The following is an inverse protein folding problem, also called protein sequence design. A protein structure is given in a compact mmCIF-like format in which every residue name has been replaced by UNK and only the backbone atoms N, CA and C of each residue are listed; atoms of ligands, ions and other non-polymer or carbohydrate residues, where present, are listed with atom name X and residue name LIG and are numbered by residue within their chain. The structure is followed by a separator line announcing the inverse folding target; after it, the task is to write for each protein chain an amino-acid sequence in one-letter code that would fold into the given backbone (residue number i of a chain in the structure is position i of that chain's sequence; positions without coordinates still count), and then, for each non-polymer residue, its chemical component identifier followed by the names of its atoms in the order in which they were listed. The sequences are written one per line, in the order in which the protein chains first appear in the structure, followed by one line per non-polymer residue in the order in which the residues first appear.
data_IF_880974214457
#
_entry.id   IF_880974214457
#
_cell.length_a   1.000
_cell.length_b   1.000
_cell.length_c   1.000
_cell.angle_alpha   90.00
_cell.angle_beta   90.00
_cell.angle_gamma   90.00
#
_symmetry.space_group_name_H-M   'P 1'
#
loop_
_entity.id
_entity.type
_entity.pdbx_description
1 polymer ?
#
# COMPACT_ATOMS: atom_id res chain seq x y z
N UNK A 1 -4.39 -26.92 8.46
CA UNK A 1 -5.64 -26.63 8.29
C UNK A 1 -7.01 -27.50 7.75
N UNK A 2 -7.10 -28.83 8.81
CA UNK A 2 -8.08 -29.53 8.21
C UNK A 2 -9.49 -29.47 7.56
N UNK A 3 -9.56 -29.10 6.34
CA UNK A 3 -11.05 -28.91 5.80
C UNK A 3 -11.74 -29.97 6.26
N UNK A 4 -12.55 -29.95 6.98
CA UNK A 4 -13.27 -30.80 7.61
C UNK A 4 -14.37 -31.54 6.52
N UNK A 5 -14.70 -32.68 5.92
CA UNK A 5 -15.27 -33.44 5.22
C UNK A 5 -16.98 -32.74 5.10
N UNK A 6 -17.22 -32.07 5.65
CA UNK A 6 -18.54 -31.56 5.87
C UNK A 6 -19.26 -30.20 5.14
N UNK A 7 -17.86 -29.88 4.64
CA UNK A 7 -18.80 -28.35 3.41
C UNK A 7 -19.15 -28.84 2.09
N UNK A 8 -19.03 -29.93 2.11
CA UNK A 8 -19.95 -30.45 0.47
C UNK A 8 -20.94 -30.08 0.55
N UNK A 9 -21.83 -28.98 -0.22
CA UNK A 9 -22.79 -28.59 -0.08
C UNK A 9 -23.80 -30.10 -0.90
N UNK A 10 -24.93 -30.56 -0.26
CA UNK A 10 -25.45 -31.59 -1.10
C UNK A 10 -26.53 -30.86 -2.14
N UNK A 11 -26.38 -29.86 -2.39
CA UNK A 11 -26.87 -29.29 -3.64
C UNK A 11 -25.98 -28.24 -4.45
N UNK A 12 -25.58 -28.47 -5.65
CA UNK A 12 -24.80 -27.50 -6.02
C UNK A 12 -25.76 -26.09 -6.43
N UNK A 13 -24.63 -24.78 -6.71
CA UNK A 13 -25.20 -23.54 -6.48
C UNK A 13 -25.79 -23.46 -7.97
N UNK A 14 -25.62 -24.09 -9.18
CA UNK A 14 -25.99 -24.20 -9.86
C UNK A 14 -27.86 -24.78 -10.23
N UNK A 15 -27.60 -25.76 -9.37
CA UNK A 15 -29.00 -25.99 -8.75
C UNK A 15 -30.29 -25.29 -7.86
N UNK A 16 -29.30 -24.38 -6.89
CA UNK A 16 -29.98 -23.58 -6.12
C UNK A 16 -30.56 -22.35 -7.20
N UNK A 17 -29.84 -21.84 -7.96
CA UNK A 17 -30.33 -20.74 -9.28
C UNK A 17 -31.29 -21.38 -9.83
N UNK A 18 -30.93 -22.54 -10.32
CA UNK A 18 -32.25 -23.06 -11.07
C UNK A 18 -33.93 -22.88 -10.18
N UNK A 19 -33.40 -23.29 -8.96
CA UNK A 19 -34.41 -24.25 -8.10
C UNK A 19 -35.32 -22.28 -7.99
N UNK A 20 -34.46 -21.20 -7.63
CA UNK A 20 -34.78 -19.97 -7.83
C UNK A 20 -35.98 -19.53 -8.82
N UNK A 21 -35.21 -19.47 -9.67
CA UNK A 21 -36.01 -19.58 -11.33
C UNK A 21 -36.65 -20.49 -11.30
N UNK A 22 -37.10 -21.27 -10.90
CA UNK A 22 -38.46 -22.56 -11.30
C UNK A 22 -39.38 -21.89 -9.87
N UNK A 23 -39.25 -21.81 -8.85
CA UNK A 23 -39.78 -20.88 -7.68
C UNK A 23 -40.52 -19.72 -8.39
N UNK A 24 -39.51 -18.77 -9.03
CA UNK A 24 -40.17 -17.73 -9.37
C UNK A 24 -40.88 -18.00 -10.53
N UNK A 25 -40.83 -18.39 -11.72
CA UNK A 25 -41.70 -18.50 -12.88
C UNK A 25 -42.63 -19.25 -12.84
N UNK A 26 -42.51 -20.34 -11.82
CA UNK A 26 -43.82 -21.83 -11.97
C UNK A 26 -43.62 -22.71 -13.14
N UNK A 27 -42.93 -22.47 -13.60
CA UNK A 27 -42.55 -23.22 -15.11
C UNK A 27 -41.38 -23.54 -15.78
N UNK A 28 -41.42 -24.56 -16.11
CA UNK A 28 -40.02 -25.22 -16.65
C UNK A 28 -39.75 -24.64 -18.10
N UNK A 29 -40.14 -24.37 -18.71
CA UNK A 29 -40.25 -23.67 -19.76
C UNK A 29 -39.76 -22.28 -19.69
N UNK A 30 -40.36 -21.18 -19.04
CA UNK A 30 -39.94 -19.80 -18.42
C UNK A 30 -38.31 -19.98 -17.67
N UNK A 31 -38.43 -21.16 -16.83
CA UNK A 31 -36.80 -20.84 -16.16
C UNK A 31 -35.67 -21.67 -17.72
N UNK A 32 -35.90 -22.64 -18.48
CA UNK A 32 -35.43 -22.94 -19.52
C UNK A 32 -35.29 -21.39 -20.02
N UNK A 33 -35.75 -20.76 -20.68
CA UNK A 33 -36.32 -19.38 -21.14
C UNK A 33 -34.85 -18.45 -20.25
N UNK A 34 -34.84 -18.22 -19.24
CA UNK A 34 -34.04 -17.18 -18.55
C UNK A 34 -33.12 -17.86 -17.93
N UNK A 35 -32.73 -19.08 -18.05
CA UNK A 35 -31.60 -19.57 -17.95
C UNK A 35 -30.36 -19.80 -19.42
N UNK A 36 -31.30 -19.93 -20.53
CA UNK A 36 -30.47 -20.03 -22.14
C UNK A 36 -30.27 -21.40 -22.31
N UNK A 37 -31.00 -22.71 -21.44
CA UNK A 37 -30.76 -23.55 -21.37
C UNK A 37 -32.09 -24.30 -22.19
N UNK A 38 -31.83 -25.72 -22.63
CA UNK A 38 -33.08 -26.64 -22.85
C UNK A 38 -34.07 -27.09 -21.70
N UNK A 39 -35.32 -27.12 -22.14
CA UNK A 39 -36.45 -27.70 -21.15
C UNK A 39 -35.88 -29.19 -20.73
N UNK A 40 -35.37 -29.98 -21.55
CA UNK A 40 -35.38 -31.08 -20.68
C UNK A 40 -34.26 -31.08 -19.55
N UNK A 41 -33.25 -30.38 -20.02
CA UNK A 41 -31.85 -29.99 -18.78
C UNK A 41 -32.80 -29.66 -17.46
N UNK A 42 -33.99 -28.76 -17.31
CA UNK A 42 -34.12 -27.84 -16.38
C UNK A 42 -35.40 -28.91 -15.56
N UNK A 43 -35.60 -29.81 -16.99
CA UNK A 43 -36.88 -30.75 -15.99
C UNK A 43 -35.98 -31.75 -15.17
N UNK A 44 -34.76 -32.27 -15.77
CA UNK A 44 -33.48 -33.05 -14.75
C UNK A 44 -33.50 -32.51 -13.61
N UNK A 45 -33.32 -30.88 -13.21
CA UNK A 45 -32.54 -30.29 -12.12
C UNK A 45 -33.69 -30.54 -11.76
N UNK A 46 -34.55 -30.34 -11.72
CA UNK A 46 -36.04 -30.27 -11.08
C UNK A 46 -36.35 -31.48 -10.77
N UNK A 47 -36.11 -32.80 -10.88
CA UNK A 47 -36.29 -34.07 -10.55
C UNK A 47 -35.29 -33.83 -9.56
N UNK A 48 -34.05 -33.51 -9.78
CA UNK A 48 -32.97 -33.83 -8.79
C UNK A 48 -33.10 -32.76 -7.05
N UNK A 49 -33.18 -31.57 -7.52
CA UNK A 49 -33.95 -31.36 -6.50
C UNK A 49 -35.28 -31.46 -5.56
N UNK A 50 -36.36 -32.54 -6.28
CA UNK A 50 -37.39 -33.08 -5.79
C UNK A 50 -36.40 -34.22 -4.65
N UNK A 51 -35.54 -34.99 -5.58
CA UNK A 51 -34.99 -35.82 -4.50
C UNK A 51 -34.27 -35.43 -3.55
N UNK A 52 -33.37 -34.31 -3.79
CA UNK A 52 -32.74 -33.86 -2.51
C UNK A 52 -33.47 -33.44 -1.31
N UNK A 53 -34.69 -32.27 -1.69
CA UNK A 53 -35.62 -32.09 -0.80
C UNK A 53 -36.61 -32.61 -0.12
N UNK A 54 -36.60 -33.39 -0.99
CA UNK A 54 -38.05 -34.57 -0.83
C UNK A 54 -38.98 -34.22 -0.65
N UNK A 55 -39.53 -33.27 -1.94
CA UNK A 55 -40.75 -32.51 -2.08
C UNK A 55 -40.82 -31.95 -3.35
N UNK A 56 -41.70 -32.27 -3.64
CA UNK A 56 -42.43 -31.93 -5.07
C UNK A 56 -42.29 -30.42 -5.61
N UNK A 57 -41.88 -29.39 -4.66
CA UNK A 57 -41.93 -28.09 -5.17
C UNK A 57 -42.32 -27.05 -5.99
N UNK A 58 -42.83 -27.60 -6.77
CA UNK A 58 -44.13 -27.15 -7.88
C UNK A 58 -45.44 -28.49 -8.00
N UNK A 59 -46.20 -28.11 -7.79
CA UNK A 59 -47.52 -29.30 -8.52
C UNK A 59 -48.16 -28.55 -9.37
N UNK A 60 -49.19 -29.38 -9.98
CA UNK A 60 -50.29 -28.76 -11.33
C UNK A 60 -51.47 -28.33 -10.83
N UNK A 61 -51.84 -26.88 -10.48
CA UNK A 61 -52.45 -26.15 -10.17
C UNK A 61 -53.57 -25.60 -11.51
N UNK A 62 -54.65 -25.90 -11.61
CA UNK A 62 -55.59 -25.71 -13.05
C UNK A 62 -54.84 -25.60 -14.05
N UNK A 63 -54.31 -24.51 -15.19
CA UNK A 63 -53.82 -24.54 -16.50
C UNK A 63 -52.43 -24.49 -16.17
N UNK A 64 -51.84 -24.61 -14.45
CA UNK A 64 -50.45 -23.55 -14.61
C UNK A 64 -50.17 -25.01 -13.09
N UNK A 65 -48.96 -24.13 -12.81
CA UNK A 65 -48.02 -24.88 -11.71
C UNK A 65 -48.35 -24.04 -10.28
N UNK A 66 -48.16 -24.58 -9.42
CA UNK A 66 -48.01 -24.26 -8.33
C UNK A 66 -46.93 -24.38 -7.06
N UNK A 67 -46.40 -23.69 -5.99
CA UNK A 67 -45.89 -23.93 -5.18
C UNK A 67 -46.24 -24.85 -4.30
N UNK A 68 -45.48 -25.84 -3.89
CA UNK A 68 -45.83 -26.71 -2.86
C UNK A 68 -45.45 -25.79 -1.01
N UNK A 69 -46.18 -25.72 -0.27
CA UNK A 69 -45.59 -25.04 0.92
C UNK A 69 -44.05 -24.72 1.46
N UNK A 70 -43.40 -26.30 1.36
CA UNK A 70 -42.24 -26.33 1.04
C UNK A 70 -41.58 -24.85 -0.38
N UNK A 71 -42.06 -25.21 -0.87
CA UNK A 71 -41.28 -24.24 -2.33
C UNK A 71 -41.37 -22.85 -1.85
N UNK A 72 -42.69 -22.54 -1.05
CA UNK A 72 -43.16 -20.86 -0.09
C UNK A 72 -41.91 -20.56 0.16
N UNK A 73 -41.87 -21.31 1.34
CA UNK A 73 -40.82 -21.03 2.57
C UNK A 73 -39.62 -20.99 1.91
N UNK A 74 -38.73 -21.67 0.65
CA UNK A 74 -37.69 -21.76 0.04
C UNK A 74 -37.84 -20.41 -0.75
N UNK A 75 -38.85 -19.65 -1.17
CA UNK A 75 -38.77 -18.14 -1.55
C UNK A 75 -38.00 -17.19 -1.57
N UNK A 76 -37.99 -16.86 0.14
CA UNK A 76 -37.62 -16.11 0.80
C UNK A 76 -35.81 -16.15 0.95
N UNK A 77 -35.03 -17.17 1.49
CA UNK A 77 -33.82 -18.01 1.75
C UNK A 77 -33.40 -17.89 0.59
N UNK A 78 -33.92 -18.30 -0.97
CA UNK A 78 -33.29 -18.17 -1.70
C UNK A 78 -32.87 -17.07 -1.92
N UNK A 79 -34.26 -15.88 -2.39
CA UNK A 79 -33.85 -14.25 -2.37
C UNK A 79 -32.56 -13.97 -1.83
N UNK A 80 -32.13 -14.20 -0.08
CA UNK A 80 -31.35 -13.64 0.23
C UNK A 80 -29.83 -14.61 0.20
N UNK A 81 -29.94 -15.87 -0.21
CA UNK A 81 -28.64 -16.41 -0.25
C UNK A 81 -28.40 -15.72 -2.06
N UNK A 82 -29.32 -15.29 -2.92
CA UNK A 82 -28.65 -14.79 -4.31
C UNK A 82 -28.47 -13.31 -4.18
N UNK A 83 -28.99 -12.83 -2.90
CA UNK A 83 -28.69 -10.97 -2.52
C UNK A 83 -27.27 -11.14 -2.06
N UNK A 84 -27.08 -12.42 -0.95
CA UNK A 84 -25.24 -12.60 -0.51
C UNK A 84 -24.84 -12.26 -1.43
N UNK A 85 -24.71 -13.40 -2.36
CA UNK A 85 -24.09 -14.06 -3.48
C UNK A 85 -23.62 -13.08 -4.59
N UNK A 86 -24.70 -12.48 -4.97
CA UNK A 86 -24.68 -11.24 -5.68
C UNK A 86 -23.56 -9.64 -4.99
N UNK A 87 -23.80 -9.87 -3.42
CA UNK A 87 -22.88 -9.08 -2.95
C UNK A 87 -21.54 -9.31 -3.01
N UNK A 88 -21.17 -10.45 -3.12
CA UNK A 88 -19.50 -11.05 -3.12
C UNK A 88 -18.80 -10.65 -4.55
N UNK A 89 -19.40 -10.33 -5.63
CA UNK A 89 -19.83 -10.21 -7.26
C UNK A 89 -19.43 -8.74 -7.99
N UNK A 90 -20.33 -7.82 -6.82
CA UNK A 90 -20.39 -6.29 -6.62
C UNK A 90 -19.16 -6.01 -6.53
N UNK A 91 -18.06 -4.99 -6.86
CA UNK A 91 -17.23 -4.40 -6.32
C UNK A 91 -17.86 -3.03 -6.34
N UNK A 92 -17.83 -3.20 -4.69
CA UNK A 92 -18.33 -2.06 -4.00
C UNK A 92 -17.55 -0.49 -4.65
N UNK A 93 -17.97 0.62 -5.14
CA UNK A 93 -17.47 1.32 -5.70
C UNK A 93 -16.82 2.21 -4.38
N UNK A 94 -15.29 2.44 -4.60
CA UNK A 94 -14.79 2.73 -3.66
C UNK A 94 -14.77 4.27 -3.30
N UNK A 95 -15.13 5.00 -1.75
CA UNK A 95 -15.41 5.86 -1.62
C UNK A 95 -14.51 6.21 -0.20
N UNK A 96 -13.40 6.97 -0.62
CA UNK A 96 -12.65 7.22 0.62
C UNK A 96 -13.09 7.54 1.89
N UNK A 97 -14.34 8.40 2.01
CA UNK A 97 -14.80 9.03 2.96
C UNK A 97 -15.04 7.66 3.93
N UNK A 98 -15.94 6.83 3.39
CA UNK A 98 -16.19 5.91 3.84
C UNK A 98 -15.59 4.25 4.48
N UNK A 99 -14.59 4.46 3.64
CA UNK A 99 -13.44 3.07 3.78
C UNK A 99 -12.71 3.58 5.21
N UNK A 100 -13.38 2.47 6.01
CA UNK A 100 -12.30 1.88 7.48
C UNK A 100 -10.91 1.15 7.17
N UNK A 101 -10.08 1.43 7.21
CA UNK A 101 -8.97 0.58 6.84
C UNK A 101 -7.40 0.80 7.82
N UNK A 102 -7.15 0.00 8.25
CA UNK A 102 -5.55 0.53 8.54
C UNK A 102 -4.40 0.19 7.65
N UNK A 103 -3.47 1.17 7.22
CA UNK A 103 -2.42 0.65 6.29
C UNK A 103 -1.03 1.03 6.89
N UNK A 104 -0.14 -0.28 6.87
CA UNK A 104 1.11 -0.40 7.17
C UNK A 104 2.07 0.23 6.62
N UNK A 105 2.63 1.03 6.54
CA UNK A 105 3.61 1.99 5.72
C UNK A 105 5.17 1.93 6.35
N UNK A 106 6.05 1.34 5.73
CA UNK A 106 7.76 1.01 6.02
C UNK A 106 7.69 2.61 5.73
N UNK A 107 8.98 3.16 6.59
CA UNK A 107 9.49 4.28 6.32
C UNK A 107 10.85 4.47 7.31
N UNK A 108 11.70 5.49 6.87
CA UNK A 108 12.30 5.99 7.94
C UNK A 108 11.57 7.24 8.38
N UNK A 109 11.59 7.95 9.16
CA UNK A 109 12.07 9.15 9.82
C UNK A 109 11.89 10.36 8.74
N UNK A 110 12.76 10.43 7.76
CA UNK A 110 13.10 11.29 6.73
C UNK A 110 11.77 11.26 5.62
N UNK A 111 11.20 9.43 5.19
CA UNK A 111 10.35 9.31 4.53
C UNK A 111 8.94 9.88 5.53
N UNK A 112 9.04 9.77 6.45
CA UNK A 112 7.62 10.39 7.33
C UNK A 112 7.41 11.85 7.21
N UNK A 113 8.85 12.72 7.09
CA UNK A 113 8.97 13.90 7.68
C UNK A 113 8.71 14.60 5.85
N UNK A 114 8.71 14.03 5.02
CA UNK A 114 8.83 14.42 3.49
C UNK A 114 7.47 13.64 2.86
N UNK A 115 7.10 13.00 2.95
CA UNK A 115 5.88 12.16 2.27
C UNK A 115 4.54 12.00 3.30
N UNK A 116 4.84 11.55 4.46
CA UNK A 116 3.53 11.29 5.47
C UNK A 116 3.10 12.58 5.83
N UNK A 117 3.89 13.12 6.13
CA UNK A 117 3.40 14.63 7.43
C UNK A 117 3.08 15.88 6.77
N UNK A 118 3.10 15.81 5.15
CA UNK A 118 2.72 16.79 4.63
C UNK A 118 1.55 16.04 4.02
N UNK A 119 1.22 14.88 3.66
CA UNK A 119 0.15 14.24 3.72
C UNK A 119 -1.50 14.05 4.70
N UNK A 120 -0.58 14.39 5.98
CA UNK A 120 -1.78 13.94 7.18
C UNK A 120 -3.09 14.98 6.72
N UNK A 121 -2.94 16.20 6.54
CA UNK A 121 -4.25 16.71 6.83
C UNK A 121 -4.99 16.72 5.90
N UNK A 122 -4.37 16.35 4.21
CA UNK A 122 -5.72 16.30 3.77
C UNK A 122 -6.12 14.63 3.49
N UNK A 123 -5.28 13.44 4.20
CA UNK A 123 -5.81 12.28 4.39
C UNK A 123 -6.68 12.01 5.48
N UNK A 124 -6.62 12.87 6.57
CA UNK A 124 -7.70 13.04 7.74
C UNK A 124 -8.88 13.66 7.09
N UNK A 125 -8.81 14.83 6.27
CA UNK A 125 -9.85 15.43 5.55
C UNK A 125 -11.10 14.55 4.51
N UNK A 126 -9.83 13.94 3.66
CA UNK A 126 -10.74 13.07 2.49
C UNK A 126 -11.09 11.49 2.93
N UNK A 127 -10.52 10.87 4.25
CA UNK A 127 -11.06 9.78 4.46
C UNK A 127 -10.15 9.63 6.10
N UNK A 128 -11.65 10.18 6.35
CA UNK A 128 -11.28 10.35 7.75
C UNK A 128 -11.01 9.00 8.62
N UNK A 129 -11.79 7.99 8.64
CA UNK A 129 -11.46 6.42 8.55
C UNK A 129 -10.36 5.40 8.35
N UNK A 130 -9.45 5.90 7.91
CA UNK A 130 -8.54 5.36 7.37
C UNK A 130 -7.03 6.10 8.52
N UNK A 131 -6.51 4.79 9.13
CA UNK A 131 -5.72 4.93 9.58
C UNK A 131 -4.18 4.62 9.67
N UNK A 132 -2.84 5.71 9.45
CA UNK A 132 -1.36 4.88 9.08
C UNK A 132 -0.78 4.15 10.16
N UNK A 133 -0.31 2.82 10.17
CA UNK A 133 1.02 2.50 11.59
C UNK A 133 1.85 3.06 10.67
N UNK A 134 3.33 3.46 11.16
CA UNK A 134 4.21 3.48 10.43
C UNK A 134 5.18 2.69 11.38
N UNK A 135 5.63 1.43 10.28
CA UNK A 135 6.78 0.76 10.76
C UNK A 135 8.44 0.96 9.96
N UNK A 136 8.97 0.72 10.93
CA UNK A 136 10.93 0.48 10.09
C UNK A 136 11.06 -0.17 8.85
N UNK A 137 11.65 0.59 8.16
CA UNK A 137 12.44 -0.59 7.30
C UNK A 137 13.09 -1.51 7.84
N UNK A 138 13.35 -2.47 6.96
CA UNK A 138 14.08 -3.61 7.51
C UNK A 138 14.35 -4.82 6.18
N UNK A 139 15.40 -5.61 6.26
CA UNK A 139 15.86 -6.22 5.26
C UNK A 139 14.44 -7.53 4.87
N UNK A 140 13.74 -7.07 5.90
CA UNK A 140 12.25 -7.90 5.98
C UNK A 140 11.14 -7.68 5.00
N UNK A 141 11.34 -5.85 4.84
CA UNK A 141 10.19 -5.11 4.16
C UNK A 141 9.96 -5.45 3.06
N UNK A 142 10.29 -6.20 1.74
CA UNK A 142 10.35 -6.94 0.55
C UNK A 142 9.19 -7.70 0.72
N UNK A 143 9.36 -8.94 1.46
CA UNK A 143 8.93 -9.82 1.95
C UNK A 143 7.65 -9.90 2.53
N UNK A 144 7.51 -8.54 3.78
CA UNK A 144 6.47 -8.09 4.46
C UNK A 144 5.24 -7.54 3.53
N UNK A 145 5.73 -6.81 2.55
CA UNK A 145 5.19 -6.46 1.18
C UNK A 145 4.20 -7.69 0.70
N UNK A 146 5.11 -8.65 0.04
CA UNK A 146 4.32 -9.97 -0.37
C UNK A 146 3.85 -10.70 0.10
N UNK A 147 3.68 -10.82 2.00
CA UNK A 147 3.18 -11.23 2.99
C UNK A 147 1.81 -10.47 2.92
N UNK A 148 1.95 -9.34 2.95
CA UNK A 148 0.78 -8.49 3.58
C UNK A 148 0.83 -7.99 4.80
N UNK A 149 2.07 -8.15 5.21
CA UNK A 149 2.21 -7.28 6.60
C UNK A 149 2.59 -6.08 6.90
N UNK A 150 2.95 -5.43 5.54
CA UNK A 150 3.21 -4.24 4.96
C UNK A 150 2.03 -3.81 3.96
N UNK A 151 1.69 -2.54 4.13
CA UNK A 151 1.12 -2.60 2.37
C UNK A 151 1.84 -1.87 1.59
N UNK A 152 2.63 -0.43 2.33
CA UNK A 152 3.33 0.01 1.11
C UNK A 152 5.21 0.28 1.64
N UNK A 153 5.88 0.41 1.45
CA UNK A 153 7.03 1.06 2.08
C UNK A 153 7.79 2.74 1.05
N UNK A 154 8.05 3.49 1.66
CA UNK A 154 8.74 4.49 1.04
C UNK A 154 9.99 4.50 0.80
N UNK A 155 11.10 4.40 0.04
CA UNK A 155 12.22 4.57 0.59
C UNK A 155 12.74 5.05 -0.61
N UNK A 156 14.63 5.24 -0.34
CA UNK A 156 15.83 5.97 -0.89
C UNK A 156 16.47 5.05 -1.33
N UNK A 157 16.14 3.55 -0.86
CA UNK A 157 17.40 2.71 -1.14
C UNK A 157 17.00 2.12 -2.68
N UNK A 158 18.45 1.43 -3.38
CA UNK A 158 18.29 0.82 -4.18
C UNK A 158 17.09 -0.51 -4.23
N UNK A 159 15.98 -0.81 -4.63
CA UNK A 159 15.00 -1.64 -4.65
C UNK A 159 15.40 -3.03 -6.16
N UNK A 160 15.00 -4.10 -5.85
CA UNK A 160 15.22 -4.72 -7.35
C UNK A 160 13.27 -4.68 -7.23
N UNK A 161 13.91 -4.13 -9.11
CA UNK A 161 12.70 -3.96 -9.38
C UNK A 161 11.58 -5.22 -10.03
N UNK A 162 12.03 -6.25 -9.83
CA UNK A 162 11.69 -7.86 -10.52
C UNK A 162 10.30 -7.71 -9.93
N UNK A 163 10.04 -7.84 -8.15
CA UNK A 163 8.85 -8.21 -7.18
C UNK A 163 8.20 -7.08 -6.93
N UNK A 164 8.66 -6.02 -7.32
CA UNK A 164 7.47 -4.42 -6.55
C UNK A 164 7.22 -3.86 -7.74
N UNK A 165 6.10 -3.18 -7.43
CA UNK A 165 6.22 -2.05 -8.60
C UNK A 165 6.52 -0.88 -7.57
N UNK A 166 6.72 0.36 -8.22
CA UNK A 166 7.27 1.35 -7.54
C UNK A 166 7.02 1.91 -8.79
N UNK A 167 6.44 3.48 -7.81
CA UNK A 167 6.36 4.95 -8.27
C UNK A 167 7.52 6.06 -7.91
N UNK A 168 8.02 7.08 -8.66
CA UNK A 168 8.77 7.61 -7.90
C UNK A 168 8.13 8.71 -7.52
N UNK A 169 8.39 8.97 -6.68
CA UNK A 169 7.86 10.21 -5.69
C UNK A 169 8.36 11.67 -5.69
N UNK A 170 9.80 11.64 -5.58
CA UNK A 170 10.34 12.75 -5.91
C UNK A 170 12.15 12.33 -6.11
N UNK A 171 12.50 13.61 -6.64
CA UNK A 171 14.06 13.30 -6.93
C UNK A 171 14.64 14.69 -5.39
N UNK A 172 15.75 14.23 -4.98
CA UNK A 172 16.28 14.76 -4.12
C UNK A 172 17.73 15.66 -4.30
N UNK A 173 18.49 16.83 -3.86
CA UNK A 173 19.34 17.09 -3.87
C UNK A 173 20.02 16.29 -2.33
N UNK A 174 21.70 16.15 -2.66
CA UNK A 174 22.11 16.26 -0.68
C UNK A 174 23.00 17.70 -0.50
N UNK A 175 23.00 17.79 0.32
CA UNK A 175 23.53 19.01 1.07
C UNK A 175 24.66 18.59 2.14
N UNK A 176 25.70 18.83 2.31
CA UNK A 176 26.28 19.23 3.38
C UNK A 176 25.86 19.99 4.40
N UNK A 177 25.64 19.20 6.10
CA UNK A 177 24.94 19.74 7.18
C UNK A 177 26.25 20.04 8.29
N UNK A 178 26.74 21.38 8.69
CA UNK A 178 27.27 21.59 10.00
C UNK A 178 26.76 22.51 10.77
N UNK A 179 27.37 22.71 12.30
CA UNK A 179 26.94 24.03 12.62
C UNK A 179 27.71 25.21 11.93
N UNK A 180 27.12 26.41 12.51
CA UNK A 180 26.88 27.64 11.20
C UNK A 180 28.81 28.36 11.49
N UNK A 181 29.98 27.90 12.79
CA UNK A 181 31.09 28.20 12.69
C UNK A 181 31.75 27.16 12.30
N UNK A 182 31.54 26.44 11.38
CA UNK A 182 32.25 25.42 11.30
C UNK A 182 33.26 25.39 9.58
N UNK A 183 34.44 25.07 9.89
CA UNK A 183 35.13 25.38 8.59
C UNK A 183 34.34 25.53 7.23
N UNK A 184 34.18 24.66 6.77
CA UNK A 184 33.18 24.01 5.72
C UNK A 184 31.54 25.33 5.30
N UNK A 185 31.28 26.00 7.05
CA UNK A 185 30.11 27.05 6.72
C UNK A 185 30.55 28.36 5.44
N UNK A 186 31.89 28.29 5.45
CA UNK A 186 32.32 29.50 5.21
C UNK A 186 31.64 30.53 3.76
N UNK A 187 31.56 29.28 2.79
CA UNK A 187 31.45 29.58 1.49
C UNK A 187 29.73 29.11 1.30
N UNK A 188 28.97 29.81 0.23
CA UNK A 188 28.18 29.05 -0.96
C UNK A 188 28.59 27.69 -1.84
N UNK A 189 29.76 27.80 -2.13
CA UNK A 189 30.07 26.80 -3.13
C UNK A 189 29.94 25.30 -2.51
N UNK A 190 29.50 24.40 -4.20
CA UNK A 190 29.56 22.63 -3.62
C UNK A 190 30.79 22.37 -3.04
N UNK A 191 30.33 21.62 -1.53
CA UNK A 191 31.94 20.77 -1.02
C UNK A 191 32.62 19.86 -2.24
N UNK A 192 33.83 20.00 -2.10
CA UNK A 192 34.48 18.85 -2.99
C UNK A 192 34.87 17.36 -1.84
N UNK A 193 35.24 16.32 -2.56
CA UNK A 193 34.84 15.02 -1.97
C UNK A 193 36.51 15.33 -1.26
N UNK A 194 37.58 16.28 -1.69
CA UNK A 194 38.64 16.41 -0.03
C UNK A 194 38.38 16.67 0.66
N UNK A 195 37.13 18.26 0.69
CA UNK A 195 37.14 18.85 1.42
C UNK A 195 36.38 18.16 2.96
N UNK A 196 35.35 17.41 1.68
CA UNK A 196 34.16 16.55 2.30
C UNK A 196 35.42 16.05 3.42
N UNK A 197 35.82 15.23 3.02
CA UNK A 197 36.78 13.78 3.69
C UNK A 197 37.79 14.35 4.67
N UNK A 198 38.43 15.35 4.74
CA UNK A 198 39.15 15.94 5.48
C UNK A 198 38.89 16.76 7.35
N UNK A 199 37.46 16.35 7.29
CA UNK A 199 36.19 16.53 8.88
C UNK A 199 35.91 15.12 9.09
N UNK A 200 35.74 15.07 10.68
CA UNK A 200 35.17 13.89 11.08
C UNK A 200 33.40 14.38 10.49
N UNK A 201 32.73 13.19 10.27
CA UNK A 201 31.46 12.76 10.01
C UNK A 201 30.68 12.72 11.27
N UNK A 202 29.60 13.02 11.17
CA UNK A 202 28.31 11.64 11.85
C UNK A 202 27.68 11.06 10.43
N UNK A 203 27.58 9.77 10.59
CA UNK A 203 27.73 8.98 9.47
C UNK A 203 25.61 8.68 9.56
N UNK A 204 25.07 8.39 8.56
CA UNK A 204 23.61 7.84 8.75
C UNK A 204 23.42 6.56 8.47
N UNK A 205 22.94 5.71 9.53
CA UNK A 205 22.69 3.93 9.10
C UNK A 205 20.85 4.00 9.11
N UNK A 206 20.98 3.57 7.41
CA UNK A 206 19.22 4.01 7.32
C UNK A 206 19.35 1.67 7.11
N UNK A 207 17.71 2.02 7.47
CA UNK A 207 17.86 0.05 8.13
C UNK A 207 18.34 -0.38 8.53
N UNK A 208 18.80 -1.78 8.94
CA UNK A 208 19.28 -3.14 9.75
C UNK A 208 20.19 -3.00 8.59
N UNK A 209 19.99 -2.76 7.29
CA UNK A 209 21.19 -3.02 6.39
C UNK A 209 22.40 -1.93 6.58
N UNK A 210 22.73 -1.48 7.78
CA UNK A 210 23.78 -0.82 7.77
C UNK A 210 24.65 -0.02 6.36
N UNK A 211 23.53 0.57 5.65
CA UNK A 211 23.87 0.82 4.35
C UNK A 211 24.08 2.19 4.85
N UNK A 212 25.57 2.60 4.44
CA UNK A 212 26.42 3.81 4.27
C UNK A 212 26.36 4.48 2.79
N UNK A 213 25.18 5.04 2.77
CA UNK A 213 25.03 6.03 1.16
C UNK A 213 26.18 6.11 0.63
N UNK A 214 27.12 7.40 1.56
CA UNK A 214 28.28 8.16 1.25
C UNK A 214 28.82 6.75 0.54
N UNK A 215 29.27 6.03 1.63
CA UNK A 215 30.23 4.88 1.40
C UNK A 215 30.33 4.23 0.61
N UNK A 216 28.94 3.82 -0.23
CA UNK A 216 28.56 3.18 -1.10
C UNK A 216 29.12 3.93 -2.64
N UNK A 217 29.07 5.29 -2.61
CA UNK A 217 28.51 6.01 -3.57
C UNK A 217 29.60 6.52 -3.90
N UNK A 218 31.06 7.34 -3.07
CA UNK A 218 32.69 7.73 -3.00
C UNK A 218 33.52 5.93 -3.00
N UNK A 219 32.93 4.84 -3.24
CA UNK A 219 33.57 3.70 -2.85
C UNK A 219 34.77 3.57 -2.15
N UNK A 220 36.31 3.96 -2.53
CA UNK A 220 37.41 3.90 -2.37
C UNK A 220 37.88 4.91 -1.75
N UNK A 221 37.54 6.34 -2.28
CA UNK A 221 37.45 7.53 -1.59
C UNK A 221 37.09 7.27 -0.19
N UNK A 222 35.87 6.73 -0.12
CA UNK A 222 35.74 6.83 1.36
C UNK A 222 36.30 5.78 2.59
N UNK A 223 37.24 5.63 1.86
CA UNK A 223 38.04 4.64 3.20
C UNK A 223 39.21 5.49 3.82
N UNK A 224 39.28 6.94 3.91
CA UNK A 224 39.27 7.93 4.60
C UNK A 224 38.75 8.87 5.40
N UNK A 225 37.53 8.62 5.07
CA UNK A 225 36.20 8.83 6.00
C UNK A 225 35.98 8.93 7.32
N UNK A 226 36.25 9.66 8.12
CA UNK A 226 35.98 9.38 9.44
C UNK A 226 35.21 9.36 10.31
N UNK A 227 34.39 8.59 9.88
CA UNK A 227 33.25 8.38 10.96
C UNK A 227 33.07 7.96 12.13
N UNK A 228 32.23 9.35 13.36
CA UNK A 228 33.05 8.84 15.00
C UNK A 228 31.52 9.04 15.43
N UNK A 229 30.56 9.17 14.55
CA UNK A 229 29.10 8.88 15.19
C UNK A 229 28.19 8.35 14.07
N UNK A 230 27.54 7.08 14.33
CA UNK A 230 25.85 6.81 13.50
C UNK A 230 24.97 7.39 13.88
N UNK A 231 23.54 7.66 13.22
CA UNK A 231 22.32 7.78 13.66
C UNK A 231 21.72 7.30 12.97
N UNK A 232 20.31 6.47 13.15
CA UNK A 232 19.67 5.60 12.55
C UNK A 232 18.32 6.84 12.22
N UNK A 233 18.82 8.13 12.83
CA UNK A 233 17.45 8.50 12.58
C UNK A 233 17.59 10.00 11.74
N UNK A 234 17.16 10.62 11.04
CA UNK A 234 17.43 12.10 10.59
C UNK A 234 17.11 13.49 10.91
N UNK A 235 16.30 12.86 11.62
CA UNK A 235 15.79 14.38 12.95
C UNK A 235 16.12 14.28 14.63
N UNK A 236 17.58 13.96 14.67
CA UNK A 236 18.41 13.77 15.91
C UNK A 236 19.58 14.48 15.31
N UNK A 237 19.81 14.86 14.02
CA UNK A 237 21.38 15.37 13.47
C UNK A 237 21.39 16.86 13.59
N UNK A 238 20.34 17.40 13.76
CA UNK A 238 20.76 18.41 14.60
C UNK A 238 21.10 18.65 16.10
N UNK A 239 21.02 18.19 16.83
CA UNK A 239 21.17 18.25 18.21
C UNK A 239 22.86 17.69 18.25
N UNK A 240 22.93 16.59 17.60
CA UNK A 240 24.56 16.38 17.19
C UNK A 240 25.05 17.27 16.64
N UNK A 241 24.88 17.79 15.04
CA UNK A 241 25.88 18.46 14.48
C UNK A 241 25.84 19.74 15.64
N UNK A 242 24.56 20.36 16.10
CA UNK A 242 25.36 21.52 17.46
C UNK A 242 26.00 21.58 18.03
N UNK A 243 26.56 20.22 18.74
CA UNK A 243 27.27 19.65 19.54
C UNK A 243 28.22 19.17 19.30
N UNK A 244 29.25 19.51 17.99
CA UNK A 244 30.23 18.90 17.71
C UNK A 244 30.75 19.49 16.03
N UNK A 245 32.11 19.21 16.20
CA UNK A 245 33.21 19.54 14.80
C UNK A 245 32.73 18.83 13.69
N UNK A 246 31.36 18.45 13.36
CA UNK A 246 31.15 17.12 12.54
C UNK A 246 30.30 17.93 10.78
N UNK A 247 30.46 16.82 10.21
CA UNK A 247 30.09 16.94 9.09
C UNK A 247 28.97 15.86 8.49
N UNK A 248 27.58 16.41 8.24
CA UNK A 248 26.49 14.92 7.95
C UNK A 248 26.48 15.49 6.45
N UNK A 249 26.13 14.68 5.57
CA UNK A 249 25.21 14.66 4.12
C UNK A 249 23.97 14.30 4.36
N UNK A 250 22.93 14.92 4.00
CA UNK A 250 21.48 14.60 4.13
C UNK A 250 20.75 15.27 3.01
N UNK A 251 19.63 14.81 2.61
CA UNK A 251 18.96 15.38 1.63
C UNK A 251 18.25 16.71 1.76
N UNK A 252 18.16 17.29 1.11
CA UNK A 252 17.69 19.23 1.36
C UNK A 252 16.30 19.06 1.33
N UNK A 253 15.39 18.24 1.19
CA UNK A 253 14.03 17.99 1.84
C UNK A 253 14.39 17.98 3.90
N UNK A 254 15.29 17.25 4.19
CA UNK A 254 15.58 16.91 5.37
C UNK A 254 16.27 18.20 5.91
N UNK A 255 17.41 18.61 5.54
CA UNK A 255 17.65 19.99 5.87
C UNK A 255 16.50 20.93 5.81
N UNK A 256 15.71 21.22 5.09
CA UNK A 256 14.88 22.05 5.04
C UNK A 256 13.78 22.17 6.67
N UNK A 257 13.45 20.67 6.92
CA UNK A 257 13.00 20.72 8.18
C UNK A 257 13.64 21.13 9.21
N UNK A 258 14.88 21.22 9.46
CA UNK A 258 15.80 21.57 10.71
C UNK A 258 15.40 23.11 10.79
N UNK A 259 15.24 23.54 11.78
CA UNK A 259 14.65 24.75 12.46
C UNK A 259 16.14 25.53 12.37
N UNK A 260 16.00 27.28 12.00
CA UNK A 260 17.18 28.24 11.64
C UNK A 260 17.45 27.89 13.64
N UNK A 261 16.76 27.35 14.92
CA UNK A 261 17.60 27.54 15.93
C UNK A 261 18.60 27.11 16.61
N UNK A 262 18.89 25.75 15.36
CA UNK A 262 19.76 24.69 15.70
C UNK A 262 21.15 25.31 15.13
N UNK A 263 21.07 26.63 14.70
CA UNK A 263 22.85 26.69 14.24
C UNK A 263 23.60 26.54 13.33
N UNK A 264 22.73 25.71 12.15
CA UNK A 264 23.34 25.01 11.34
C UNK A 264 23.36 25.78 10.07
N UNK A 265 24.48 25.20 9.15
CA UNK A 265 25.03 25.98 7.85
C UNK A 265 24.32 24.62 7.30
N UNK A 266 24.02 24.48 5.34
CA UNK A 266 24.24 24.17 4.09
C UNK A 266 25.04 24.68 3.39
N UNK A 267 25.55 23.60 2.84
CA UNK A 267 25.87 23.51 1.41
C UNK A 267 25.90 22.68 0.75
N UNK A 268 26.13 22.85 -1.47
CA UNK A 268 25.80 21.67 -1.91
C UNK A 268 26.64 20.44 -1.41
N UNK A 269 26.36 19.63 -1.32
CA UNK A 269 27.15 18.37 -1.47
C UNK A 269 28.31 18.05 -2.40
N UNK A 270 29.46 17.04 -2.49
CA UNK A 270 30.01 16.75 -3.41
C UNK A 270 29.00 15.89 -4.56
N UNK A 271 29.53 16.72 -6.00
CA UNK A 271 28.39 16.22 -7.52
C UNK A 271 28.16 14.56 -7.32
N UNK A 272 29.36 14.15 -7.16
CA UNK A 272 29.34 12.57 -6.74
C UNK A 272 28.25 11.58 -6.31
N UNK A 273 27.93 12.33 -5.30
CA UNK A 273 26.96 11.45 -4.51
C UNK A 273 25.61 11.70 -4.97
N UNK A 274 25.47 12.15 -6.65
CA UNK A 274 24.30 12.14 -7.40
C UNK A 274 22.85 12.74 -6.72
N UNK A 275 22.14 11.94 -6.90
CA UNK A 275 20.61 12.56 -6.51
C UNK A 275 19.98 11.19 -5.63
N UNK A 276 19.37 11.80 -4.90
CA UNK A 276 18.42 10.76 -4.35
C UNK A 276 17.21 10.34 -5.46
N UNK A 277 16.93 9.80 -5.27
CA UNK A 277 15.59 9.15 -5.71
C UNK A 277 14.90 8.30 -4.38
N UNK A 278 13.60 8.66 -4.47
CA UNK A 278 12.72 8.74 -3.38
C UNK A 278 11.43 7.87 -3.98
N UNK A 279 10.99 6.78 -3.57
CA UNK A 279 10.65 5.74 -4.39
C UNK A 279 8.94 5.32 -3.52
N UNK A 280 7.76 5.03 -3.65
CA UNK A 280 6.64 4.18 -2.77
C UNK A 280 6.65 2.85 -3.60
N UNK A 281 6.92 1.85 -2.91
CA UNK A 281 6.92 0.24 -3.07
C UNK A 281 5.86 -0.21 -2.69
N UNK A 282 5.38 -1.20 -3.78
CA UNK A 282 4.13 -2.30 -3.28
C UNK A 282 4.06 -3.43 -4.15
N UNK A 283 3.18 -4.35 -3.32
CA UNK A 283 3.64 -5.58 -4.04
C UNK A 283 2.27 -6.05 -5.05
N UNK A 284 2.36 -6.87 -5.69
CA UNK A 284 1.11 -6.95 -6.98
C UNK A 284 0.29 -7.28 -6.47
N UNK A 285 0.01 -7.89 -4.90
CA UNK A 285 -1.32 -8.64 -4.16
C UNK A 285 -2.25 -7.19 -4.29
N UNK A 286 -1.61 -5.94 -3.86
CA UNK A 286 -2.58 -5.35 -3.69
C UNK A 286 -2.56 -3.64 -4.47
N UNK A 287 -1.97 -4.42 -6.19
CA UNK A 287 -2.07 -3.76 -6.98
C UNK A 287 -3.17 -2.48 -7.47
N UNK A 288 -4.02 -4.07 -7.69
CA UNK A 288 -5.41 -3.43 -7.94
C UNK A 288 -6.49 -3.11 -7.40
N UNK A 289 -6.11 -2.95 -5.64
CA UNK A 289 -7.00 -3.13 -4.45
C UNK A 289 -7.12 -1.29 -4.41
N UNK A 290 -8.41 -0.88 -4.61
CA UNK A 290 -8.84 0.50 -4.70
C UNK A 290 -8.55 1.69 -3.45
N UNK A 291 -8.65 0.90 -2.25
CA UNK A 291 -7.69 2.15 -1.55
C UNK A 291 -6.73 1.69 -1.29
N UNK A 292 -5.84 1.05 -1.64
CA UNK A 292 -3.91 1.06 -1.63
C UNK A 292 -3.63 1.91 -2.70
N UNK A 293 -4.64 2.00 -4.28
CA UNK A 293 -4.41 2.43 -5.28
C UNK A 293 -4.72 4.22 -5.35
N UNK A 294 -6.04 4.46 -4.02
CA UNK A 294 -6.12 5.65 -3.84
C UNK A 294 -5.18 6.53 -2.78
N UNK A 295 -4.49 5.81 -2.09
CA UNK A 295 -3.55 6.12 -1.05
C UNK A 295 -2.41 6.43 -2.17
N UNK A 296 -2.02 5.82 -2.94
CA UNK A 296 -0.77 5.73 -3.31
C UNK A 296 -1.24 6.65 -4.23
N UNK A 297 -1.88 6.89 -5.45
CA UNK A 297 -2.25 8.45 -5.57
C UNK A 297 -1.74 9.55 -5.08
N UNK A 298 -3.14 9.66 -3.89
CA UNK A 298 -2.37 10.69 -2.72
C UNK A 298 -1.26 11.32 -2.61
N UNK A 299 -0.30 10.49 -2.24
CA UNK A 299 0.96 10.54 -1.61
C UNK A 299 1.72 10.70 -2.86
N UNK A 300 1.48 10.10 -3.78
CA UNK A 300 2.46 11.15 -5.20
C UNK A 300 1.88 12.64 -5.43
N UNK A 301 0.78 12.60 -5.36
CA UNK A 301 0.23 13.99 -6.31
C UNK A 301 0.56 14.98 -4.66
N UNK A 302 0.66 14.83 -3.34
CA UNK A 302 1.46 15.68 -2.59
C UNK A 302 2.19 16.36 -2.74
N UNK A 303 3.54 14.71 -3.08
CA UNK A 303 5.09 14.74 -2.92
C UNK A 303 5.01 15.77 -4.47
N UNK A 304 4.67 15.59 -5.34
CA UNK A 304 4.50 16.36 -6.90
C UNK A 304 4.08 18.25 -6.46
N UNK A 305 3.45 18.55 -5.55
CA UNK A 305 2.91 19.91 -5.15
C UNK A 305 3.96 20.47 -4.45
N UNK A 306 4.88 19.92 -3.63
CA UNK A 306 5.83 19.88 -3.02
C UNK A 306 7.53 20.54 -3.79
N UNK A 307 7.06 19.96 -4.85
CA UNK A 307 8.60 20.08 -5.47
C UNK A 307 8.75 21.98 -5.81
N UNK A 308 9.88 22.10 -5.58
CA UNK A 308 10.26 23.36 -5.87
C UNK A 308 9.69 23.85 -6.70
N UNK A 309 9.21 24.98 -6.91
CA UNK A 309 8.97 25.57 -8.48
C UNK A 309 10.18 26.70 -8.96
N UNK A 310 10.37 25.70 -9.46
CA UNK A 310 11.71 26.44 -10.79
C UNK A 310 11.63 27.87 -10.65
N UNK A 311 12.11 28.63 -10.43
CA UNK A 311 12.56 30.07 -10.28
C UNK A 311 12.99 30.66 -11.57
#
# INVERSE_FOLDING_TARGET
MQYSRSMVLPISPNLLLTLTLLLKTKSVSGTALALGVSQPSVSRSLSQLRTALKDPLLVRSGSGMARTRRGEELVGRLADWMATTSALLVEDSFDPARVERRFRVASTDFGVMSVLLPAMATLREEAPAIAIDIVPLSHATHRALAEGDIDLAISGLDHDPSQLHRALLFEDEFLCVTRADHPLARNEESVSVDEFLAHPHLGLTVSEAELDRVAMTLGSAAATRKVVASLPYFGLAPAMLAAGDLVMVLPSRAAAHFDARHGLATRPAPAELGLLQYWLLWHERSHRDPASHWLRERLAQICKQQAPRDS
#
